data_IF_271845807324
#
_entry.id   IF_271845807324
#
_cell.length_a   1.000
_cell.length_b   1.000
_cell.length_c   1.000
_cell.angle_alpha   90.00
_cell.angle_beta   90.00
_cell.angle_gamma   90.00
#
_symmetry.space_group_name_H-M   'P 1'
#
loop_
_entity.id
_entity.type
_entity.pdbx_description
1 polymer ?
#
# COMPACT_ATOMS: atom_id res chain seq x y z
N UNK A 1 -73.97 -9.56 -24.82
CA UNK A 1 -72.35 -8.66 -24.49
C UNK A 1 -72.06 -8.91 -23.31
N UNK A 2 -71.82 -10.35 -23.34
CA UNK A 2 -71.16 -10.70 -21.99
C UNK A 2 -69.79 -12.04 -22.46
N UNK A 3 -70.05 -12.31 -23.55
CA UNK A 3 -68.45 -13.46 -23.56
C UNK A 3 -67.51 -12.79 -23.71
N UNK A 4 -67.21 -11.96 -24.16
CA UNK A 4 -65.92 -11.04 -24.14
C UNK A 4 -65.27 -10.48 -23.24
N UNK A 5 -65.95 -10.13 -21.72
CA UNK A 5 -65.59 -9.46 -20.99
C UNK A 5 -64.89 -10.87 -20.27
N UNK A 6 -65.70 -11.99 -20.12
CA UNK A 6 -64.93 -13.38 -19.93
C UNK A 6 -63.89 -13.78 -19.98
N UNK A 7 -63.96 -13.86 -21.63
CA UNK A 7 -62.61 -14.71 -22.10
C UNK A 7 -61.22 -13.08 -21.83
N UNK A 8 -61.75 -12.15 -21.42
CA UNK A 8 -60.38 -11.42 -21.09
C UNK A 8 -60.25 -11.43 -19.47
N UNK A 9 -61.48 -11.57 -18.73
CA UNK A 9 -60.89 -11.84 -17.16
C UNK A 9 -60.18 -13.16 -17.27
N UNK A 10 -60.65 -14.43 -17.77
CA UNK A 10 -59.65 -15.30 -17.92
C UNK A 10 -58.51 -15.22 -18.50
N UNK A 11 -58.52 -14.49 -19.40
CA UNK A 11 -57.04 -13.97 -19.94
C UNK A 11 -55.87 -13.14 -18.98
N UNK A 12 -56.69 -12.52 -18.24
CA UNK A 12 -55.50 -11.81 -17.58
C UNK A 12 -55.63 -12.22 -15.82
N UNK A 13 -56.10 -13.35 -15.64
CA UNK A 13 -55.73 -14.10 -14.43
C UNK A 13 -54.97 -15.27 -14.96
N UNK A 14 -55.18 -15.94 -15.80
CA UNK A 14 -54.00 -16.86 -16.62
C UNK A 14 -52.93 -16.24 -16.52
N UNK A 15 -52.51 -14.92 -17.36
CA UNK A 15 -51.40 -13.94 -17.21
C UNK A 15 -50.96 -13.40 -15.45
N UNK A 16 -51.81 -13.36 -14.37
CA UNK A 16 -51.18 -13.37 -13.11
C UNK A 16 -50.67 -14.46 -12.38
N UNK A 17 -51.24 -15.87 -12.87
CA UNK A 17 -50.14 -16.64 -12.46
C UNK A 17 -48.88 -17.76 -13.42
N UNK A 18 -48.79 -16.64 -14.38
CA UNK A 18 -47.24 -17.41 -15.15
C UNK A 18 -46.78 -17.37 -14.02
N UNK A 19 -45.67 -18.67 -14.16
CA UNK A 19 -44.63 -18.35 -12.94
C UNK A 19 -43.47 -17.39 -13.39
N UNK A 20 -43.55 -16.29 -12.41
CA UNK A 20 -42.55 -15.09 -12.54
C UNK A 20 -41.53 -16.52 -12.54
N UNK A 21 -40.52 -16.46 -13.66
CA UNK A 21 -39.35 -16.97 -13.32
C UNK A 21 -38.15 -15.75 -12.43
N UNK A 22 -38.16 -15.72 -11.61
CA UNK A 22 -37.87 -15.25 -10.41
C UNK A 22 -36.03 -15.73 -11.06
N UNK A 23 -35.68 -14.69 -11.53
CA UNK A 23 -33.97 -14.68 -12.36
C UNK A 23 -33.29 -14.72 -10.63
N UNK A 24 -32.93 -16.06 -10.35
CA UNK A 24 -31.67 -15.44 -9.13
C UNK A 24 -30.97 -15.03 -9.80
N UNK A 25 -30.56 -13.96 -8.75
CA UNK A 25 -29.55 -12.84 -9.12
C UNK A 25 -28.05 -13.67 -9.28
N UNK A 26 -27.26 -14.41 -10.20
CA UNK A 26 -26.35 -14.52 -10.30
C UNK A 26 -25.13 -13.91 -9.28
N UNK A 27 -25.26 -14.04 -8.21
CA UNK A 27 -24.34 -13.74 -7.15
C UNK A 27 -22.73 -13.75 -8.47
N UNK A 28 -22.02 -12.62 -7.46
CA UNK A 28 -20.91 -12.24 -8.28
C UNK A 28 -19.67 -12.65 -8.53
N UNK A 29 -20.24 -14.44 -8.24
CA UNK A 29 -19.26 -15.57 -8.06
C UNK A 29 -19.67 -16.69 -9.15
N UNK A 30 -19.06 -17.08 -10.10
CA UNK A 30 -19.98 -18.37 -11.14
C UNK A 30 -19.68 -19.20 -9.96
N UNK A 31 -20.75 -20.15 -9.92
CA UNK A 31 -20.52 -21.72 -9.40
C UNK A 31 -19.38 -22.41 -9.06
N UNK A 32 -19.00 -22.49 -10.39
CA UNK A 32 -17.32 -22.89 -10.68
C UNK A 32 -16.26 -22.28 -9.74
N UNK A 33 -16.28 -21.19 -9.94
CA UNK A 33 -15.04 -20.33 -9.13
C UNK A 33 -15.39 -20.13 -7.42
N UNK A 34 -16.51 -20.51 -6.90
CA UNK A 34 -16.75 -21.11 -5.45
C UNK A 34 -16.42 -22.27 -5.29
N UNK A 35 -16.76 -23.24 -6.30
CA UNK A 35 -15.74 -24.72 -6.08
C UNK A 35 -14.77 -24.36 -5.97
N UNK A 36 -14.06 -23.74 -6.91
CA UNK A 36 -12.64 -23.83 -7.09
C UNK A 36 -11.60 -23.07 -5.72
N UNK A 37 -12.90 -22.23 -5.46
CA UNK A 37 -11.97 -21.51 -3.86
C UNK A 37 -12.56 -22.50 -2.60
N UNK A 38 -13.62 -22.84 -2.65
CA UNK A 38 -13.62 -24.14 -1.50
C UNK A 38 -12.35 -25.02 -1.54
N UNK A 39 -11.86 -25.76 -2.64
CA UNK A 39 -10.67 -26.36 -3.14
C UNK A 39 -9.87 -26.28 -2.66
N UNK A 40 -9.16 -24.76 -2.77
CA UNK A 40 -8.17 -24.35 -2.86
C UNK A 40 -8.24 -23.83 -1.46
N UNK A 41 -8.92 -23.53 -0.54
CA UNK A 41 -9.42 -23.30 1.21
C UNK A 41 -8.97 -24.70 1.88
N UNK A 42 -9.48 -25.91 1.19
CA UNK A 42 -9.10 -27.01 1.66
C UNK A 42 -7.75 -27.81 1.67
N UNK A 43 -6.95 -26.72 1.03
CA UNK A 43 -5.70 -27.32 0.86
C UNK A 43 -4.83 -26.38 1.75
N UNK A 44 -4.58 -26.84 3.11
CA UNK A 44 -3.71 -25.86 4.10
C UNK A 44 -2.39 -25.44 3.09
N UNK A 45 -1.54 -26.28 2.44
CA UNK A 45 -0.59 -25.84 2.10
C UNK A 45 -0.77 -24.26 1.28
N UNK A 46 -1.68 -24.17 0.79
CA UNK A 46 -1.93 -23.47 -0.77
C UNK A 46 -2.56 -22.20 0.35
N UNK A 47 -3.40 -22.58 1.19
CA UNK A 47 -3.72 -21.42 1.81
C UNK A 47 -2.57 -20.33 2.50
N UNK A 48 -1.90 -21.44 3.50
CA UNK A 48 -0.67 -20.58 4.37
C UNK A 48 0.44 -19.73 3.14
N UNK A 49 0.37 -20.64 1.78
CA UNK A 49 1.90 -20.08 0.90
C UNK A 49 0.74 -18.79 0.21
N UNK A 50 -0.52 -18.43 0.16
CA UNK A 50 -1.29 -17.32 -0.39
C UNK A 50 -1.11 -16.21 0.83
N UNK A 51 -1.46 -16.65 2.01
CA UNK A 51 -1.08 -16.21 3.22
C UNK A 51 0.32 -15.30 3.41
N UNK A 52 1.55 -16.04 3.34
CA UNK A 52 2.97 -15.74 3.40
C UNK A 52 3.62 -14.60 2.16
N UNK A 53 2.94 -14.97 0.99
CA UNK A 53 2.78 -13.97 0.25
C UNK A 53 2.37 -13.37 -0.19
N UNK A 54 1.59 -13.13 0.33
CA UNK A 54 0.48 -11.64 0.17
C UNK A 54 1.44 -10.61 1.54
N UNK A 55 1.43 -11.33 2.63
CA UNK A 55 2.35 -10.71 3.89
C UNK A 55 3.64 -10.11 3.25
N UNK A 56 4.78 -10.91 2.41
CA UNK A 56 5.70 -10.35 1.95
C UNK A 56 5.22 -9.57 0.29
N UNK A 57 4.49 -9.55 -0.45
CA UNK A 57 3.89 -8.76 -1.23
C UNK A 57 3.55 -7.23 -0.64
N UNK A 58 2.33 -7.44 0.39
CA UNK A 58 1.73 -6.15 0.82
C UNK A 58 3.75 -5.25 1.56
N UNK A 59 4.43 -6.17 2.39
CA UNK A 59 5.73 -5.70 2.85
C UNK A 59 6.21 -4.74 1.73
N UNK A 60 6.34 -5.41 0.33
CA UNK A 60 7.41 -5.36 -0.53
C UNK A 60 6.56 -3.52 -0.91
N UNK A 61 5.49 -3.83 -1.04
CA UNK A 61 4.95 -2.09 -1.18
C UNK A 61 4.90 -1.41 -0.39
N UNK A 62 5.18 -1.52 0.85
CA UNK A 62 5.33 -0.62 1.94
C UNK A 62 7.01 -0.38 2.34
N UNK A 63 7.83 -1.08 1.06
CA UNK A 63 9.68 -1.20 1.61
C UNK A 63 9.97 0.21 1.42
N UNK A 64 9.54 0.88 0.42
CA UNK A 64 10.12 2.14 0.43
C UNK A 64 9.68 2.97 1.42
N UNK A 65 8.31 3.03 1.81
CA UNK A 65 8.43 4.01 3.80
C UNK A 65 9.10 3.04 4.91
N UNK A 66 9.29 1.93 4.92
CA UNK A 66 10.12 1.01 6.04
C UNK A 66 11.55 1.26 5.75
N UNK A 67 12.34 1.35 4.50
CA UNK A 67 13.80 1.25 3.97
C UNK A 67 13.65 2.66 3.67
N UNK A 68 14.28 3.48 3.96
CA UNK A 68 14.42 4.94 3.50
C UNK A 68 15.82 5.91 4.24
N UNK A 69 16.39 6.42 3.25
CA UNK A 69 17.31 7.38 3.30
C UNK A 69 17.58 8.40 3.80
N UNK A 70 15.80 8.69 4.50
CA UNK A 70 15.37 10.12 4.65
C UNK A 70 14.52 9.67 6.25
N UNK A 71 14.75 10.72 7.11
CA UNK A 71 13.91 10.40 8.33
C UNK A 71 12.18 10.86 8.05
N UNK A 72 11.18 9.77 8.71
CA UNK A 72 9.95 10.18 8.11
C UNK A 72 9.04 12.12 8.41
N UNK A 73 9.91 11.71 9.29
CA UNK A 73 9.11 13.48 10.00
C UNK A 73 10.73 13.97 10.56
N UNK A 74 10.77 15.45 10.69
CA UNK A 74 11.50 16.08 11.07
C UNK A 74 11.53 17.89 11.44
N UNK A 75 11.53 17.86 12.61
CA UNK A 75 11.04 18.89 13.41
C UNK A 75 12.64 20.46 12.82
N UNK A 76 12.74 21.83 12.64
CA UNK A 76 13.53 22.51 12.71
C UNK A 76 12.86 23.90 12.33
N UNK A 77 13.82 24.48 13.49
CA UNK A 77 13.03 25.91 13.92
C UNK A 77 11.89 26.26 13.59
N UNK A 78 11.02 25.60 14.44
CA UNK A 78 9.61 25.21 14.60
C UNK A 78 8.87 24.86 13.31
N UNK A 79 9.33 24.41 12.27
CA UNK A 79 8.61 24.11 10.92
C UNK A 79 8.57 22.60 11.09
N UNK A 80 7.41 21.82 11.15
CA UNK A 80 7.35 20.81 10.73
C UNK A 80 7.61 20.52 9.19
N UNK A 81 8.81 19.28 9.11
CA UNK A 81 9.19 18.67 7.86
C UNK A 81 8.56 17.04 7.89
N UNK A 82 8.28 17.35 6.21
CA UNK A 82 8.36 15.45 6.06
C UNK A 82 9.42 15.27 5.14
N UNK A 83 10.08 14.30 5.19
CA UNK A 83 11.40 14.42 4.15
C UNK A 83 11.61 13.00 3.50
N UNK A 84 10.55 12.39 3.84
CA UNK A 84 10.05 10.76 3.05
C UNK A 84 8.72 11.25 2.13
N UNK A 85 8.48 12.53 2.07
CA UNK A 85 7.04 13.18 1.08
C UNK A 85 7.76 13.92 0.06
N UNK A 86 8.41 14.90 0.84
CA UNK A 86 9.38 16.08 0.11
C UNK A 86 10.71 16.39 -0.24
N UNK A 87 11.45 16.80 -1.24
CA UNK A 87 12.59 17.10 -1.34
C UNK A 87 13.01 18.53 -0.79
N UNK A 88 13.81 18.32 0.17
CA UNK A 88 14.64 19.96 0.85
C UNK A 88 15.87 20.03 0.43
N UNK A 89 16.03 21.46 0.15
CA UNK A 89 17.60 21.64 -0.23
C UNK A 89 18.45 22.17 0.64
N UNK A 90 19.75 21.38 0.70
CA UNK A 90 20.62 21.59 1.85
C UNK A 90 20.80 22.82 2.84
N UNK A 91 20.79 23.70 1.58
CA UNK A 91 20.65 25.29 2.12
C UNK A 91 19.67 25.58 2.84
N UNK A 92 18.53 24.85 3.25
CA UNK A 92 17.68 25.19 4.21
C UNK A 92 18.18 25.26 5.85
N UNK A 93 19.32 24.22 5.59
CA UNK A 93 19.87 23.53 6.71
C UNK A 93 21.15 24.32 6.64
N UNK A 94 21.55 25.35 6.05
CA UNK A 94 23.13 26.14 5.78
C UNK A 94 24.26 25.41 5.06
N UNK A 95 23.68 24.34 4.32
CA UNK A 95 24.51 23.42 3.03
C UNK A 95 24.76 24.04 1.60
N UNK A 96 24.94 23.59 0.62
CA UNK A 96 24.92 24.30 -0.32
C UNK A 96 24.68 22.74 -1.68
N UNK A 97 24.35 21.80 -1.33
CA UNK A 97 23.28 20.56 -1.99
C UNK A 97 21.99 21.12 -2.51
N UNK A 98 21.85 20.90 -3.71
CA UNK A 98 20.57 20.83 -4.42
C UNK A 98 19.30 19.72 -3.29
N UNK A 99 20.08 18.96 -2.72
CA UNK A 99 19.22 17.59 -1.88
C UNK A 99 19.89 17.55 -0.42
N UNK A 100 19.27 17.57 0.25
CA UNK A 100 19.78 17.40 2.09
C UNK A 100 20.12 15.99 2.11
N UNK A 101 21.11 15.58 2.45
CA UNK A 101 21.97 14.38 2.71
C UNK A 101 21.49 14.25 4.69
N UNK A 102 20.75 13.94 4.97
CA UNK A 102 19.88 13.87 6.46
C UNK A 102 21.26 13.04 7.20
N UNK A 103 21.78 11.80 6.53
CA UNK A 103 22.52 11.63 7.06
C UNK A 103 24.06 11.54 7.33
N UNK A 104 23.73 13.13 6.71
CA UNK A 104 25.26 13.70 6.97
C UNK A 104 25.51 14.36 8.34
N UNK A 105 26.62 13.84 9.02
CA UNK A 105 26.78 14.54 10.82
C UNK A 105 26.66 15.95 10.76
N UNK A 106 26.72 16.78 9.96
CA UNK A 106 26.66 18.14 9.84
C UNK A 106 25.34 18.46 10.11
N UNK A 107 23.84 17.93 8.83
CA UNK A 107 22.91 18.13 8.97
C UNK A 107 22.25 17.70 10.01
N UNK A 108 22.61 16.36 10.54
CA UNK A 108 22.21 15.89 11.83
C UNK A 108 22.53 16.79 12.93
N UNK A 109 23.65 17.29 13.33
CA UNK A 109 23.84 18.09 14.58
C UNK A 109 23.06 19.41 14.17
N UNK A 110 22.72 20.28 13.23
CA UNK A 110 22.64 21.42 12.50
C UNK A 110 20.71 21.01 13.19
N UNK A 111 20.14 20.09 12.90
CA UNK A 111 18.64 20.07 13.05
C UNK A 111 18.25 19.66 14.86
N UNK A 112 19.49 18.37 15.10
CA UNK A 112 19.17 18.31 16.16
C UNK A 112 19.40 19.58 17.31
N UNK A 113 20.54 20.88 17.01
CA UNK A 113 20.68 22.06 17.77
C UNK A 113 18.98 22.80 17.39
N UNK A 114 17.90 22.77 16.71
CA UNK A 114 17.27 23.68 16.30
C UNK A 114 15.86 22.49 16.18
N UNK A 115 16.15 21.49 16.38
CA UNK A 115 14.54 20.50 16.72
C UNK A 115 15.03 19.03 16.13
N UNK A 116 14.43 17.87 16.15
CA UNK A 116 14.65 17.27 16.31
C UNK A 116 14.28 15.98 14.84
N UNK A 117 14.40 15.02 14.92
CA UNK A 117 14.29 13.68 13.80
C UNK A 117 13.81 12.47 13.89
N UNK A 118 12.36 11.94 13.64
CA UNK A 118 12.14 10.42 13.56
C UNK A 118 12.41 9.81 12.45
N UNK A 119 13.52 8.41 12.64
CA UNK A 119 13.91 7.98 11.87
C UNK A 119 13.00 6.70 11.58
N UNK A 120 12.83 6.20 10.28
CA UNK A 120 12.33 4.65 10.28
C UNK A 120 13.36 3.80 11.43
N UNK A 121 12.98 2.48 10.78
CA UNK A 121 13.70 1.45 11.41
C UNK A 121 15.06 0.83 11.08
N UNK A 122 15.19 1.16 9.61
CA UNK A 122 15.94 0.95 8.99
C UNK A 122 16.62 1.80 8.26
N UNK A 123 17.64 2.67 8.16
CA UNK A 123 18.07 3.66 7.99
C UNK A 123 19.38 3.23 7.12
N UNK A 124 18.74 2.83 5.72
CA UNK A 124 19.49 2.10 5.00
C UNK A 124 18.52 2.16 3.32
N UNK A 125 19.22 2.86 2.26
CA UNK A 125 18.63 2.76 1.15
C UNK A 125 19.60 2.50 0.07
N UNK A 126 19.40 1.80 -1.17
CA UNK A 126 20.21 1.20 -2.01
C UNK A 126 20.93 1.91 -2.82
N UNK A 127 21.30 3.31 -2.58
CA UNK A 127 21.81 4.57 -2.75
C UNK A 127 22.88 5.17 -1.99
N UNK A 128 22.83 4.94 -0.54
CA UNK A 128 24.10 5.17 0.63
C UNK A 128 25.08 5.31 -0.08
N UNK A 129 25.57 6.24 -0.33
CA UNK A 129 27.46 6.17 -1.15
C UNK A 129 28.53 6.07 0.12
N UNK A 130 28.68 5.44 0.03
CA UNK A 130 29.93 4.77 1.00
C UNK A 130 31.43 5.61 0.81
N UNK A 131 31.22 6.66 2.04
CA UNK A 131 32.21 7.17 2.43
C UNK A 131 33.67 6.50 2.91
N UNK A 132 32.96 5.22 3.53
CA UNK A 132 34.10 4.38 4.03
C UNK A 132 35.32 4.37 2.79
N UNK A 133 36.45 5.18 2.26
CA UNK A 133 37.44 5.14 1.88
C UNK A 133 38.51 4.04 2.57
N UNK A 134 38.59 2.81 2.08
CA UNK A 134 39.41 2.16 2.67
C UNK A 134 40.76 2.83 2.78
N UNK A 135 41.18 3.11 4.04
CA UNK A 135 42.53 4.08 4.85
C UNK A 135 43.91 2.56 4.37
N UNK A 136 44.15 2.52 3.54
CA UNK A 136 45.33 1.70 3.01
C UNK A 136 46.11 2.17 4.17
N UNK A 137 46.51 1.61 4.97
CA UNK A 137 47.07 1.20 6.08
C UNK A 137 48.09 1.53 5.78
N UNK A 138 49.18 2.43 5.95
CA UNK A 138 50.68 2.37 5.58
C UNK A 138 51.55 2.06 6.62
N UNK A 139 51.97 0.70 6.83
CA UNK A 139 52.89 0.66 7.53
C UNK A 139 54.20 1.44 7.66
N UNK A 140 54.44 1.73 9.13
CA UNK A 140 55.54 2.77 9.64
C UNK A 140 57.07 2.37 8.61
#
# INVERSE_FOLDING_TARGET
MNETLDIRALAKEALRDAPRHRQARKGWLSPINRRRLQLFRANRRGWWSLWIFLFLFVLSLFAELLVNDRPIIASYKGELLFPVLREYPESKFGGFLARTDFRDPFIQQEIGKHGWMIWPPIRYAHDTVNNELPHLVQPL
#
